data_IF_862422842160
#
_entry.id   IF_862422842160
#
_cell.length_a   1.000
_cell.length_b   1.000
_cell.length_c   1.000
_cell.angle_alpha   90.00
_cell.angle_beta   90.00
_cell.angle_gamma   90.00
#
_symmetry.space_group_name_H-M   'P 1'
#
loop_
_entity.id
_entity.type
_entity.pdbx_description
1 polymer ?
#
# COMPACT_ATOMS: atom_id res chain seq x y z
N UNK A 1 64.31 -18.04 -66.76
CA UNK A 1 65.27 -18.64 -66.02
C UNK A 1 64.02 -19.07 -65.28
N UNK A 2 64.46 -20.22 -64.49
CA UNK A 2 63.62 -21.21 -63.54
C UNK A 2 64.19 -20.55 -62.28
N UNK A 3 63.04 -20.94 -61.37
CA UNK A 3 63.30 -22.16 -60.42
C UNK A 3 62.66 -21.55 -59.29
N UNK A 4 62.27 -22.77 -58.65
CA UNK A 4 61.53 -23.43 -56.88
C UNK A 4 61.18 -22.29 -56.38
N UNK A 5 60.41 -22.91 -55.36
CA UNK A 5 59.38 -24.17 -54.94
C UNK A 5 58.42 -23.90 -53.59
N UNK A 6 57.99 -25.27 -53.30
CA UNK A 6 57.30 -25.66 -52.33
C UNK A 6 55.63 -25.18 -52.38
N UNK A 7 54.97 -26.43 -52.49
CA UNK A 7 54.84 -27.42 -51.66
C UNK A 7 53.77 -26.46 -50.29
N UNK A 8 52.89 -27.41 -49.98
CA UNK A 8 52.20 -27.94 -49.05
C UNK A 8 51.91 -27.49 -47.86
N UNK A 9 50.65 -27.25 -47.07
CA UNK A 9 49.71 -28.52 -46.69
C UNK A 9 48.35 -28.13 -45.88
N UNK A 10 47.55 -28.49 -47.11
CA UNK A 10 46.64 -29.51 -46.26
C UNK A 10 46.44 -29.56 -45.08
N UNK A 11 45.25 -29.43 -44.57
CA UNK A 11 44.21 -30.08 -44.66
C UNK A 11 43.06 -29.32 -44.20
N UNK A 12 41.53 -29.64 -45.13
CA UNK A 12 40.20 -29.52 -44.61
C UNK A 12 39.66 -29.10 -43.27
N UNK A 13 38.24 -28.67 -43.41
CA UNK A 13 37.08 -29.07 -43.87
C UNK A 13 36.15 -28.18 -43.71
N UNK A 14 35.17 -28.16 -45.09
CA UNK A 14 33.55 -28.27 -44.86
C UNK A 14 32.95 -26.98 -44.57
N UNK A 15 32.66 -26.18 -44.85
CA UNK A 15 31.40 -25.79 -45.74
C UNK A 15 30.98 -24.69 -46.45
N UNK A 16 31.01 -24.94 -47.93
CA UNK A 16 30.20 -24.03 -49.06
C UNK A 16 28.86 -23.55 -48.19
N UNK A 17 29.09 -22.49 -48.12
CA UNK A 17 27.35 -21.67 -47.93
C UNK A 17 27.41 -20.39 -48.38
N UNK A 18 26.68 -20.04 -49.46
CA UNK A 18 26.56 -18.89 -50.40
C UNK A 18 26.41 -17.12 -49.44
N UNK A 19 27.41 -16.82 -49.70
CA UNK A 19 27.14 -15.00 -49.77
C UNK A 19 25.57 -14.90 -50.23
N UNK A 20 24.66 -14.74 -49.67
CA UNK A 20 23.94 -13.47 -49.61
C UNK A 20 24.62 -12.26 -48.85
N UNK A 21 24.80 -10.96 -49.64
CA UNK A 21 24.44 -9.62 -49.32
C UNK A 21 23.20 -9.23 -48.51
N UNK A 22 23.74 -8.98 -47.02
CA UNK A 22 22.66 -8.44 -45.98
C UNK A 22 23.46 -7.00 -45.87
N UNK A 23 22.22 -6.32 -46.71
CA UNK A 23 22.47 -4.43 -46.68
C UNK A 23 22.24 -4.11 -44.83
N UNK A 24 22.55 -2.78 -45.39
CA UNK A 24 22.61 -2.07 -44.17
C UNK A 24 21.35 -1.44 -43.47
N UNK A 25 20.36 -2.66 -43.04
CA UNK A 25 19.04 -2.10 -42.56
C UNK A 25 18.58 -3.19 -41.43
N UNK A 26 19.59 -3.79 -40.57
CA UNK A 26 18.78 -4.50 -39.48
C UNK A 26 19.98 -4.45 -38.06
N UNK A 27 20.62 -3.11 -37.95
CA UNK A 27 21.41 -2.95 -36.82
C UNK A 27 20.13 -2.28 -35.95
N UNK A 28 19.43 -1.57 -36.49
CA UNK A 28 18.60 -0.80 -35.66
C UNK A 28 17.66 -1.33 -34.36
N UNK A 29 17.38 -2.60 -34.75
CA UNK A 29 16.52 -3.13 -33.51
C UNK A 29 17.46 -4.02 -31.96
N UNK A 30 18.50 -4.33 -32.59
CA UNK A 30 19.10 -4.98 -31.45
C UNK A 30 19.44 -4.00 -30.37
N UNK A 31 19.68 -2.48 -31.31
CA UNK A 31 20.13 -1.65 -29.75
C UNK A 31 19.18 -1.02 -28.72
N UNK A 32 17.54 -1.46 -29.59
CA UNK A 32 16.62 -1.15 -28.78
C UNK A 32 16.04 -1.63 -27.42
N UNK A 33 16.65 -2.89 -27.12
CA UNK A 33 16.39 -4.05 -26.52
C UNK A 33 17.06 -3.38 -25.26
N UNK A 34 18.78 -2.91 -25.10
CA UNK A 34 19.06 -2.25 -24.60
C UNK A 34 18.46 -1.03 -23.56
N UNK A 35 17.87 -0.17 -24.37
CA UNK A 35 17.39 1.01 -23.62
C UNK A 35 15.94 1.02 -22.77
N UNK A 36 15.20 0.28 -22.88
CA UNK A 36 14.00 -0.17 -22.05
C UNK A 36 14.29 -0.28 -20.82
N UNK A 37 15.03 -1.30 -20.82
CA UNK A 37 15.79 -1.65 -19.57
C UNK A 37 16.39 -0.48 -18.18
N UNK A 38 16.74 0.17 -18.44
CA UNK A 38 17.44 1.36 -18.42
C UNK A 38 15.96 2.42 -18.22
N UNK A 39 15.19 2.52 -18.76
CA UNK A 39 14.12 3.39 -18.50
C UNK A 39 12.97 3.04 -17.62
N UNK A 40 12.87 1.48 -16.80
CA UNK A 40 12.39 0.94 -15.94
C UNK A 40 13.10 1.31 -14.74
N UNK A 41 14.48 1.87 -14.12
CA UNK A 41 15.11 2.18 -13.24
C UNK A 41 14.60 3.61 -12.71
N UNK A 42 14.18 4.76 -13.52
CA UNK A 42 13.81 6.18 -13.40
C UNK A 42 12.10 6.58 -13.39
N UNK A 43 11.70 5.67 -13.63
CA UNK A 43 10.19 5.71 -13.80
C UNK A 43 9.27 5.27 -11.93
N UNK A 44 10.27 4.45 -11.03
CA UNK A 44 9.84 4.27 -9.56
C UNK A 44 10.35 4.65 -8.61
N UNK A 45 11.45 5.82 -8.62
CA UNK A 45 11.44 6.59 -7.59
C UNK A 45 10.67 7.79 -6.92
N UNK A 46 9.27 7.06 -6.67
CA UNK A 46 8.92 7.61 -5.37
C UNK A 46 9.49 7.01 -4.51
N UNK A 47 10.54 7.85 -3.71
CA UNK A 47 10.99 7.41 -2.62
C UNK A 47 9.72 8.38 -1.81
N UNK A 48 8.55 7.57 -1.65
CA UNK A 48 8.21 7.73 -0.05
C UNK A 48 9.08 7.30 0.60
N UNK A 49 9.30 8.33 1.82
CA UNK A 49 10.09 8.04 2.53
C UNK A 49 8.83 6.90 3.92
N UNK A 50 8.84 5.79 3.32
CA UNK A 50 7.81 4.67 4.46
C UNK A 50 9.50 4.50 5.27
N UNK A 51 9.55 5.20 6.26
CA UNK A 51 10.08 4.93 7.74
C UNK A 51 9.43 3.87 7.71
N UNK A 52 10.39 2.53 7.83
CA UNK A 52 9.87 1.43 8.52
C UNK A 52 9.03 1.36 9.79
N UNK A 53 7.64 1.43 9.39
CA UNK A 53 7.03 1.20 11.09
C UNK A 53 5.53 0.50 10.60
N UNK A 54 6.09 -1.12 10.34
CA UNK A 54 5.10 -2.20 11.16
C UNK A 54 4.20 -2.39 10.64
N UNK A 55 3.36 -2.01 9.45
CA UNK A 55 1.84 -2.48 8.62
C UNK A 55 1.02 -1.85 9.63
N UNK A 56 0.88 -0.72 10.01
CA UNK A 56 -0.19 0.21 10.86
C UNK A 56 -0.10 1.80 9.26
N UNK A 57 -1.30 1.63 9.15
CA UNK A 57 -1.92 2.96 8.19
C UNK A 57 -2.37 3.84 9.32
N UNK A 58 -1.43 5.45 8.80
CA UNK A 58 -2.08 6.24 9.57
C UNK A 58 -3.88 7.04 9.02
N UNK A 59 -4.50 7.86 9.81
CA UNK A 59 -5.60 8.20 9.85
C UNK A 59 -5.20 9.58 8.58
N UNK A 60 -4.04 9.76 9.10
CA UNK A 60 -4.20 11.14 8.14
C UNK A 60 -3.91 10.40 6.45
N UNK A 61 -3.03 9.26 5.99
CA UNK A 61 -2.72 8.47 4.92
C UNK A 61 -4.41 8.40 4.38
N UNK A 62 -5.28 7.70 5.32
CA UNK A 62 -6.36 7.69 4.80
C UNK A 62 -7.64 8.45 3.93
N UNK A 63 -7.37 9.50 4.68
CA UNK A 63 -7.92 10.89 4.51
C UNK A 63 -7.77 11.03 2.99
N UNK A 64 -6.25 11.24 2.96
CA UNK A 64 -5.70 11.91 1.73
C UNK A 64 -5.67 11.05 0.47
N UNK A 65 -5.82 9.71 1.03
CA UNK A 65 -5.58 8.63 -0.44
C UNK A 65 -7.03 7.78 -0.51
N UNK A 66 -8.35 8.46 0.45
CA UNK A 66 -9.18 7.37 0.06
C UNK A 66 -9.07 6.12 -0.86
N UNK A 67 -9.57 6.77 -2.05
CA UNK A 67 -9.71 5.76 -3.02
C UNK A 67 -8.55 4.63 -3.30
N UNK A 68 -7.30 4.58 -3.07
CA UNK A 68 -6.68 3.47 -2.82
C UNK A 68 -6.54 2.31 -1.69
N UNK A 69 -7.18 2.81 -0.28
CA UNK A 69 -7.52 2.39 0.70
C UNK A 69 -9.30 1.67 0.59
N UNK A 70 -10.12 2.13 -0.26
CA UNK A 70 -11.55 1.99 0.17
C UNK A 70 -11.80 -0.06 -0.08
N UNK A 71 -12.14 -0.63 0.63
CA UNK A 71 -12.87 -1.69 0.30
C UNK A 71 -11.70 -2.39 0.61
N UNK A 72 -10.56 -2.24 1.59
CA UNK A 72 -9.52 -2.51 1.92
C UNK A 72 -8.91 -2.47 3.44
N UNK A 73 -8.91 -3.97 3.68
CA UNK A 73 -9.13 -4.22 5.44
C UNK A 73 -7.26 -3.19 5.63
N UNK A 74 -7.61 -2.45 6.35
CA UNK A 74 -6.72 -1.62 7.33
C UNK A 74 -6.62 -1.54 8.66
N UNK A 75 -5.29 -1.67 9.53
CA UNK A 75 -5.55 -1.74 10.71
C UNK A 75 -4.49 -0.35 11.16
N UNK A 76 -5.12 0.49 12.30
CA UNK A 76 -4.69 2.08 12.43
C UNK A 76 -4.76 2.45 13.31
N UNK A 77 -3.70 2.83 14.41
CA UNK A 77 -3.30 3.27 15.43
C UNK A 77 -3.23 4.37 16.08
N UNK A 78 -4.52 4.92 16.82
CA UNK A 78 -5.01 6.21 16.69
C UNK A 78 -5.97 6.28 18.33
N UNK A 79 -5.70 8.31 18.54
CA UNK A 79 -6.35 8.58 19.81
C UNK A 79 -8.02 8.33 19.31
N UNK A 80 -8.43 7.66 20.61
CA UNK A 80 -9.86 7.75 20.31
C UNK A 80 -10.34 9.63 20.64
N UNK A 81 -11.34 10.15 20.14
CA UNK A 81 -11.33 11.77 20.25
C UNK A 81 -13.30 11.72 20.87
N UNK A 82 -14.23 10.97 20.24
CA UNK A 82 -15.19 11.69 20.40
C UNK A 82 -16.33 10.38 20.56
N UNK A 83 -17.50 9.39 21.07
CA UNK A 83 -18.37 8.53 20.62
C UNK A 83 -19.39 9.01 19.78
N UNK A 84 -19.66 8.20 18.84
CA UNK A 84 -20.54 8.57 17.98
C UNK A 84 -21.85 7.18 18.69
N UNK A 85 -23.11 7.84 18.86
CA UNK A 85 -24.12 6.60 19.28
C UNK A 85 -22.93 5.19 19.89
N UNK A 86 -23.97 4.58 20.14
CA UNK A 86 -23.91 3.27 21.21
C UNK A 86 -22.62 2.49 20.85
N UNK A 87 -21.86 2.25 19.58
CA UNK A 87 -21.20 1.38 18.44
C UNK A 87 -20.33 2.32 17.64
N UNK A 88 -20.25 3.46 17.80
CA UNK A 88 -19.23 4.04 16.96
C UNK A 88 -18.47 5.27 17.99
N UNK A 89 -16.93 6.02 17.38
CA UNK A 89 -16.18 6.40 17.91
C UNK A 89 -15.69 7.24 16.72
N UNK A 90 -15.02 8.40 17.18
CA UNK A 90 -13.82 8.64 16.32
C UNK A 90 -12.99 8.79 16.54
N UNK A 91 -11.89 8.61 15.78
CA UNK A 91 -10.45 8.39 16.29
C UNK A 91 -9.39 9.64 15.19
N UNK A 92 -8.33 9.89 15.82
CA UNK A 92 -7.25 11.22 15.39
C UNK A 92 -5.97 10.59 15.69
N UNK A 93 -4.82 10.82 15.16
CA UNK A 93 -3.63 10.51 15.25
C UNK A 93 -2.93 11.64 15.58
N UNK A 94 -3.42 12.94 15.39
CA UNK A 94 -2.70 14.37 15.23
C UNK A 94 -3.71 14.90 15.86
N UNK A 95 -4.28 14.88 16.85
CA UNK A 95 -5.60 15.83 17.22
C UNK A 95 -5.24 17.20 17.77
N UNK A 96 -4.23 17.32 17.34
CA UNK A 96 -3.15 19.12 17.82
C UNK A 96 -3.22 19.53 16.35
N UNK A 97 -3.77 18.96 15.56
CA UNK A 97 -3.47 20.05 13.69
C UNK A 97 -4.87 19.71 13.08
N UNK A 98 -6.02 20.26 13.57
CA UNK A 98 -6.87 20.28 13.33
C UNK A 98 -6.97 19.40 12.09
N UNK A 99 -6.54 18.17 12.01
CA UNK A 99 -7.42 17.28 11.42
C UNK A 99 -8.72 16.53 11.38
N UNK A 100 -9.36 16.55 10.25
CA UNK A 100 -10.37 15.68 10.15
C UNK A 100 -10.85 14.28 10.70
N UNK A 101 -11.26 14.46 12.04
CA UNK A 101 -11.30 12.70 12.59
C UNK A 101 -12.04 11.62 11.71
N UNK A 102 -11.81 10.43 11.77
CA UNK A 102 -12.51 9.14 10.73
C UNK A 102 -13.22 8.81 11.89
N UNK A 103 -14.64 7.92 11.38
CA UNK A 103 -15.33 7.16 12.05
C UNK A 103 -15.13 5.91 11.92
N UNK A 104 -15.21 5.61 13.46
CA UNK A 104 -14.99 3.96 13.28
C UNK A 104 -16.13 3.24 14.20
N UNK A 105 -16.91 2.14 13.04
CA UNK A 105 -18.08 1.44 12.94
C UNK A 105 -17.84 0.05 13.96
N UNK A 106 -18.16 0.00 15.12
CA UNK A 106 -17.64 -1.37 15.71
C UNK A 106 -18.78 -2.40 15.12
N UNK A 107 -18.16 -3.04 14.52
CA UNK A 107 -19.30 -4.65 13.96
C UNK A 107 -18.07 -5.81 14.09
N UNK A 108 -17.19 -5.31 15.51
CA UNK A 108 -16.83 -6.93 16.00
C UNK A 108 -18.03 -7.62 16.61
N UNK A 109 -19.18 -7.16 16.83
CA UNK A 109 -20.70 -8.18 17.92
C UNK A 109 -20.16 -7.77 19.38
N UNK A 110 -18.75 -7.18 19.55
CA UNK A 110 -18.15 -6.86 21.08
C UNK A 110 -18.20 -5.76 21.31
N UNK A 111 -18.75 -5.18 22.63
CA UNK A 111 -19.03 -3.56 22.96
C UNK A 111 -17.40 -3.13 23.46
N UNK A 112 -16.75 -1.94 22.92
CA UNK A 112 -15.71 -1.63 23.34
C UNK A 112 -15.85 -0.33 24.21
N UNK A 113 -15.49 -0.17 25.12
CA UNK A 113 -15.42 0.92 25.87
C UNK A 113 -14.02 1.53 25.74
N UNK A 114 -14.57 2.60 25.32
CA UNK A 114 -13.11 3.98 25.10
C UNK A 114 -12.23 4.01 26.44
N UNK A 115 -10.98 3.76 26.27
CA UNK A 115 -10.38 4.39 27.76
C UNK A 115 -10.76 5.79 27.94
N UNK A 116 -10.59 6.19 29.64
CA UNK A 116 -10.92 7.25 30.38
C UNK A 116 -9.36 8.32 29.97
N UNK A 117 -8.76 7.62 29.66
CA UNK A 117 -7.12 8.15 29.57
C UNK A 117 -6.96 8.60 27.93
N UNK A 118 -7.37 9.79 27.56
CA UNK A 118 -7.06 10.26 26.20
C UNK A 118 -5.84 10.25 25.46
N UNK A 119 -4.90 10.01 26.10
CA UNK A 119 -3.89 9.90 26.03
C UNK A 119 -3.15 7.73 25.33
N UNK A 120 -4.23 7.06 25.68
CA UNK A 120 -4.49 5.87 25.46
C UNK A 120 -4.81 5.71 24.07
N UNK A 121 -4.07 5.09 23.36
CA UNK A 121 -4.11 4.64 21.54
C UNK A 121 -5.18 3.71 21.60
N UNK A 122 -5.58 3.45 20.91
CA UNK A 122 -6.79 2.15 20.70
C UNK A 122 -6.10 1.66 18.93
N UNK A 123 -6.01 0.41 18.94
CA UNK A 123 -5.64 -0.27 18.00
C UNK A 123 -6.79 -1.07 17.13
N UNK A 124 -7.20 0.05 15.57
CA UNK A 124 -8.58 -0.68 15.16
C UNK A 124 -8.09 -1.20 13.87
N UNK A 125 -8.40 -2.73 13.49
CA UNK A 125 -8.31 -3.36 12.31
C UNK A 125 -9.66 -3.64 11.65
N UNK A 126 -10.08 -3.33 10.85
CA UNK A 126 -11.51 -2.83 9.73
C UNK A 126 -11.42 -2.81 8.51
N UNK A 127 -12.65 -2.87 7.89
CA UNK A 127 -12.73 -2.75 6.43
C UNK A 127 -12.92 -0.89 6.16
N UNK A 128 -12.13 -0.36 5.56
CA UNK A 128 -12.85 1.28 5.24
C UNK A 128 -13.54 1.10 4.10
N UNK A 129 -14.81 1.80 4.67
CA UNK A 129 -16.27 1.99 3.42
C UNK A 129 -16.56 3.40 3.46
N UNK A 130 -16.74 4.18 2.66
CA UNK A 130 -17.83 5.13 2.49
C UNK A 130 -18.89 4.58 3.40
N UNK A 131 -19.59 5.78 4.45
CA UNK A 131 -20.49 5.83 5.42
C UNK A 131 -22.25 5.59 4.86
N UNK A 132 -22.24 4.61 3.98
CA UNK A 132 -23.54 4.09 3.48
C UNK A 132 -24.70 3.44 4.50
N UNK A 133 -25.01 3.76 5.51
CA UNK A 133 -26.66 3.91 6.57
C UNK A 133 -26.67 1.98 5.98
N UNK A 134 -27.54 1.87 5.37
CA UNK A 134 -28.28 0.77 4.40
C UNK A 134 -27.55 -0.55 4.44
N UNK A 135 -26.22 -0.01 3.82
CA UNK A 135 -25.40 -1.03 2.64
C UNK A 135 -24.36 -1.55 3.99
N UNK A 136 -24.09 -0.56 5.24
CA UNK A 136 -23.30 -1.10 6.23
C UNK A 136 -24.41 -1.96 7.47
N UNK A 137 -25.41 -1.37 7.74
CA UNK A 137 -26.26 -2.39 8.46
C UNK A 137 -26.56 -4.13 7.97
N UNK A 138 -26.74 -3.82 6.62
CA UNK A 138 -26.90 -4.56 5.73
C UNK A 138 -25.64 -5.92 5.64
N UNK A 139 -24.70 -5.69 5.30
CA UNK A 139 -23.20 -5.98 5.17
C UNK A 139 -22.74 -6.62 6.38
N UNK A 140 -22.58 -5.99 7.27
CA UNK A 140 -21.66 -6.47 8.77
C UNK A 140 -22.74 -6.69 9.89
N UNK A 141 -24.39 -6.86 9.69
CA UNK A 141 -25.29 -6.78 10.74
C UNK A 141 -25.11 -6.10 11.87
N UNK A 142 -24.82 -4.82 12.04
CA UNK A 142 -24.62 -3.69 12.96
C UNK A 142 -26.29 -3.03 12.41
N UNK A 143 -26.22 -2.08 14.11
CA UNK A 143 -27.68 -1.02 13.79
C UNK A 143 -26.86 0.43 13.81
N UNK A 144 -26.93 1.26 13.34
CA UNK A 144 -26.47 2.65 13.31
C UNK A 144 -27.94 3.43 13.58
N UNK A 145 -28.28 4.15 14.70
CA UNK A 145 -29.41 5.11 14.41
C UNK A 145 -28.47 6.28 13.70
N UNK A 146 -29.36 6.67 12.55
CA UNK A 146 -29.32 8.15 11.63
C UNK A 146 -28.97 9.22 12.36
N UNK A 147 -29.14 9.48 13.41
CA UNK A 147 -29.62 10.74 14.38
C UNK A 147 -27.98 11.17 14.95
N UNK A 148 -27.11 9.87 14.65
CA UNK A 148 -25.76 10.25 15.20
C UNK A 148 -24.45 10.24 13.97
N UNK A 149 -25.12 9.57 12.81
CA UNK A 149 -24.21 9.85 11.89
C UNK A 149 -24.37 10.68 10.44
N UNK A 150 -25.16 11.74 10.72
CA UNK A 150 -25.69 12.86 9.93
C UNK A 150 -24.33 13.09 9.13
N UNK A 151 -23.39 13.69 9.96
CA UNK A 151 -22.03 14.23 9.75
C UNK A 151 -21.10 13.60 9.09
N UNK A 152 -21.35 12.77 8.97
CA UNK A 152 -20.64 11.45 8.45
C UNK A 152 -20.90 10.63 7.26
N UNK A 153 -22.08 10.57 6.63
CA UNK A 153 -23.12 10.16 5.86
C UNK A 153 -22.10 10.63 4.15
N UNK A 154 -21.69 9.33 3.81
CA UNK A 154 -20.90 9.46 2.70
C UNK A 154 -19.00 9.78 2.39
N UNK A 155 -18.90 9.92 3.57
CA UNK A 155 -17.54 10.03 4.57
C UNK A 155 -16.78 8.94 4.73
N UNK A 156 -15.22 8.20 4.46
CA UNK A 156 -14.63 6.99 5.15
C UNK A 156 -14.94 7.20 6.24
N UNK A 157 -15.15 5.86 6.53
CA UNK A 157 -15.29 5.26 7.60
C UNK A 157 -14.86 3.76 8.04
N UNK A 158 -14.21 3.42 9.27
CA UNK A 158 -13.47 2.32 9.17
C UNK A 158 -14.58 1.03 10.32
N UNK A 159 -14.84 0.35 9.44
CA UNK A 159 -15.54 -0.57 9.49
C UNK A 159 -15.17 -1.75 10.63
N UNK A 160 -14.98 -1.54 12.21
CA UNK A 160 -14.02 -2.31 12.63
C UNK A 160 -14.31 -3.92 13.08
N UNK A 161 -14.07 -5.25 12.77
CA UNK A 161 -13.72 -5.94 12.94
C UNK A 161 -13.31 -6.22 14.31
N UNK A 162 -12.37 -5.64 14.53
CA UNK A 162 -11.46 -6.05 15.97
C UNK A 162 -11.30 -4.08 16.42
N UNK A 163 -11.30 -4.37 17.90
CA UNK A 163 -10.54 -2.91 18.72
C UNK A 163 -9.99 -3.26 19.91
N UNK A 164 -8.82 -3.04 19.78
CA UNK A 164 -7.83 -3.40 20.62
C UNK A 164 -6.93 -2.11 21.73
N UNK A 165 -6.56 -1.86 22.88
CA UNK A 165 -5.61 -1.12 23.84
C UNK A 165 -4.70 -1.54 22.23
N UNK A 166 -4.68 -0.06 22.30
CA UNK A 166 -3.21 0.17 21.52
C UNK A 166 -1.35 -0.76 22.39
N UNK A 167 -0.53 -1.68 22.09
CA UNK A 167 0.23 -1.93 23.27
C UNK A 167 1.33 -1.26 23.23
N UNK A 168 0.99 -0.69 24.73
CA UNK A 168 2.12 0.73 25.00
C UNK A 168 3.68 0.25 24.18
N UNK A 169 4.46 0.89 23.64
CA UNK A 169 5.65 0.66 23.36
C UNK A 169 6.38 0.95 25.01
N UNK A 170 6.49 -0.22 25.55
CA UNK A 170 6.85 0.33 26.84
C UNK A 170 8.69 -0.03 26.66
N UNK A 171 9.48 1.16 25.92
CA UNK A 171 10.83 1.43 25.73
C UNK A 171 11.68 1.15 26.43
N UNK A 172 12.20 -0.52 27.12
CA UNK A 172 13.10 -1.01 27.98
C UNK A 172 13.31 -1.79 26.87
N UNK A 173 14.10 -1.54 25.68
CA UNK A 173 15.50 -1.84 25.22
C UNK A 173 16.06 -1.14 25.22
N UNK A 174 17.06 -0.81 26.70
CA UNK A 174 18.61 -0.57 26.46
C UNK A 174 18.55 -1.45 28.16
N UNK A 175 19.96 -1.89 27.78
CA UNK A 175 20.53 -2.91 28.97
C UNK A 175 20.67 -4.10 29.14
N UNK A 176 20.96 -5.12 28.51
CA UNK A 176 22.30 -5.83 29.13
C UNK A 176 23.24 -6.09 27.95
#
# INVERSE_FOLDING_TARGET
MNTLDKKQSERDTSTQSRSRTLGFGDLAVMVSLVIIAAFIRFGYTNDQNTSASSGFINTSEIVNNTDTFIDKTVTVRSRPVDKVGFSSFTVNDQPLLNREPILVVNASGVPFNLPTDKNVKVQVTGQLRNLVIPDIEREFNVNLEDEYYTEYINRPAIIAQSITLAPQSSQNAQLQ
#
